data_IF_307220294683
#
_entry.id   IF_307220294683
#
_cell.length_a   1.000
_cell.length_b   1.000
_cell.length_c   1.000
_cell.angle_alpha   90.00
_cell.angle_beta   90.00
_cell.angle_gamma   90.00
#
_symmetry.space_group_name_H-M   'P 1'
#
loop_
_entity.id
_entity.type
_entity.pdbx_description
1 polymer ?
#
# COMPACT_ATOMS: atom_id res chain seq x y z
N UNK A 1 29.79 4.99 -1.66
CA UNK A 1 29.19 3.98 -0.82
C UNK A 1 27.46 4.05 -1.25
N UNK A 2 26.87 3.07 -1.52
CA UNK A 2 25.30 3.88 -1.72
C UNK A 2 25.16 3.99 -0.54
N UNK A 3 23.68 4.91 -0.67
CA UNK A 3 22.80 5.07 0.21
C UNK A 3 21.95 4.14 0.83
N UNK A 4 21.24 4.36 2.13
CA UNK A 4 20.51 3.34 2.45
C UNK A 4 19.28 3.44 1.80
N UNK A 5 18.30 4.48 0.96
CA UNK A 5 17.58 4.51 0.06
C UNK A 5 17.68 3.95 -1.54
N UNK A 6 19.18 3.93 -1.76
CA UNK A 6 19.53 3.53 -3.22
C UNK A 6 19.69 1.74 -3.02
N UNK A 7 20.29 1.59 -1.54
CA UNK A 7 20.24 0.17 -1.16
C UNK A 7 18.74 -0.61 -1.86
N UNK A 8 17.68 -0.07 -0.50
CA UNK A 8 16.61 -0.54 -0.79
C UNK A 8 15.53 -0.22 -2.04
N UNK A 9 15.58 0.49 -3.00
CA UNK A 9 15.03 0.89 -4.28
C UNK A 9 15.75 -0.04 -5.28
N UNK A 10 17.27 -0.72 -5.15
CA UNK A 10 17.52 -1.56 -5.81
C UNK A 10 17.32 -3.17 -5.14
N UNK A 11 17.17 -3.35 -4.12
CA UNK A 11 16.78 -4.66 -3.69
C UNK A 11 15.47 -4.79 -3.97
N UNK A 12 14.40 -4.16 -4.27
CA UNK A 12 13.04 -3.84 -4.68
C UNK A 12 13.09 -4.02 -6.08
N UNK A 13 13.80 -3.45 -6.91
CA UNK A 13 13.77 -3.66 -8.10
C UNK A 13 14.64 -4.64 -8.66
N UNK A 14 14.73 -5.25 -8.42
CA UNK A 14 15.55 -6.65 -8.16
C UNK A 14 14.95 -7.89 -8.20
N UNK A 15 13.66 -7.63 -7.14
CA UNK A 15 12.58 -8.69 -6.90
C UNK A 15 11.23 -8.46 -7.53
N UNK A 16 11.42 -7.22 -9.09
CA UNK A 16 10.49 -6.82 -10.24
C UNK A 16 9.62 -6.04 -9.28
N UNK A 17 9.71 -4.74 -8.21
CA UNK A 17 8.94 -4.69 -7.26
C UNK A 17 9.25 -2.61 -8.25
N UNK A 18 9.06 -2.23 -8.55
CA UNK A 18 9.21 -0.89 -9.07
C UNK A 18 8.98 0.07 -7.63
N UNK A 19 9.50 0.73 -7.32
CA UNK A 19 9.21 1.51 -6.12
C UNK A 19 10.01 3.48 -6.27
N UNK A 20 9.47 3.88 -5.38
CA UNK A 20 9.48 5.11 -4.94
C UNK A 20 10.14 5.91 -3.70
N UNK A 21 10.33 6.55 -2.89
CA UNK A 21 10.70 7.26 -1.87
C UNK A 21 10.30 9.09 -2.39
N UNK A 22 9.00 9.39 -1.20
CA UNK A 22 8.79 10.66 -1.50
C UNK A 22 8.78 11.49 0.14
N UNK A 23 8.25 12.49 0.14
CA UNK A 23 8.25 13.20 1.18
C UNK A 23 6.85 12.83 1.75
N UNK A 24 7.05 12.95 3.22
CA UNK A 24 5.40 12.64 4.08
C UNK A 24 4.50 13.46 3.96
N UNK A 25 5.18 14.45 3.80
CA UNK A 25 4.09 15.87 3.63
C UNK A 25 3.25 15.57 2.40
N UNK A 26 3.15 14.86 1.38
CA UNK A 26 2.30 14.64 0.44
C UNK A 26 1.42 13.84 0.77
N UNK A 27 0.93 13.39 2.13
CA UNK A 27 0.28 12.84 2.96
C UNK A 27 -1.16 13.63 2.95
N UNK A 28 -0.52 15.26 3.34
CA UNK A 28 -1.42 16.05 3.31
C UNK A 28 -1.88 16.70 2.24
N UNK A 29 -1.58 16.86 1.04
CA UNK A 29 -1.67 16.87 -0.63
C UNK A 29 -2.51 15.79 -0.57
N UNK A 30 -2.94 14.92 -0.39
CA UNK A 30 -3.96 13.33 -0.40
C UNK A 30 -5.15 13.84 0.07
N UNK A 31 -4.96 14.02 1.55
CA UNK A 31 -6.12 15.18 2.26
C UNK A 31 -7.05 15.82 1.52
N UNK A 32 -6.16 16.66 0.71
CA UNK A 32 -7.11 17.94 0.57
C UNK A 32 -7.54 17.59 -1.18
N UNK A 33 -7.47 16.69 -1.31
CA UNK A 33 -7.65 16.06 -2.90
C UNK A 33 -8.97 15.55 -2.84
N UNK A 34 -9.05 14.87 -1.72
CA UNK A 34 -10.16 13.87 -1.34
C UNK A 34 -11.51 14.99 -0.51
N UNK A 35 -11.21 15.53 0.08
CA UNK A 35 -11.70 16.97 0.30
C UNK A 35 -12.27 17.32 -0.65
N UNK A 36 -11.82 18.11 -1.54
CA UNK A 36 -11.90 18.69 -2.86
C UNK A 36 -12.77 17.62 -3.38
N UNK A 37 -12.56 16.68 -3.90
CA UNK A 37 -13.66 15.70 -4.77
C UNK A 37 -14.86 15.25 -3.74
N UNK A 38 -15.06 15.67 -2.25
CA UNK A 38 -16.23 14.88 -1.69
C UNK A 38 -17.05 16.97 -1.93
N UNK A 39 -16.47 18.33 -1.86
CA UNK A 39 -16.99 19.36 -1.56
C UNK A 39 -17.24 19.68 -2.99
N UNK A 40 -16.78 19.48 -4.02
CA UNK A 40 -17.47 19.42 -5.40
C UNK A 40 -18.77 18.08 -5.64
N UNK A 41 -18.65 17.31 -4.64
CA UNK A 41 -19.89 16.45 -5.02
C UNK A 41 -19.25 15.19 -6.15
N UNK A 42 -18.29 15.22 -6.46
CA UNK A 42 -17.89 14.07 -7.26
C UNK A 42 -18.01 12.88 -6.06
N UNK A 43 -17.19 13.06 -5.36
CA UNK A 43 -18.02 11.88 -3.86
C UNK A 43 -19.06 11.79 -3.13
N UNK A 44 -19.74 10.98 -3.34
CA UNK A 44 -21.12 11.01 -2.47
C UNK A 44 -20.72 10.78 -0.88
N UNK A 45 -21.81 11.75 -0.13
CA UNK A 45 -21.61 11.56 1.18
C UNK A 45 -21.44 10.06 1.83
N UNK A 46 -22.22 9.31 0.86
CA UNK A 46 -22.45 7.81 1.34
C UNK A 46 -21.06 7.21 1.24
N UNK A 47 -20.27 7.15 0.13
CA UNK A 47 -19.50 6.87 -0.18
C UNK A 47 -18.14 7.08 0.60
N UNK A 48 -17.98 8.01 1.15
CA UNK A 48 -17.44 8.83 1.35
C UNK A 48 -17.19 8.62 3.40
N UNK A 49 -18.72 7.99 3.58
CA UNK A 49 -18.83 7.51 5.10
C UNK A 49 -18.52 6.10 5.15
N UNK A 50 -18.76 5.26 4.12
CA UNK A 50 -18.61 3.88 4.20
C UNK A 50 -17.14 3.55 3.62
N UNK A 51 -16.68 4.02 2.95
CA UNK A 51 -15.48 3.60 2.34
C UNK A 51 -14.04 5.07 2.67
N UNK A 52 -14.28 6.11 2.72
CA UNK A 52 -12.82 7.01 2.40
C UNK A 52 -12.82 7.46 4.11
N UNK A 53 -13.73 7.24 5.04
CA UNK A 53 -13.18 7.69 6.20
C UNK A 53 -12.61 6.96 7.11
N UNK A 54 -11.82 5.74 6.99
CA UNK A 54 -11.06 4.86 7.56
C UNK A 54 -9.41 5.08 6.99
N UNK A 55 -9.62 6.27 6.43
CA UNK A 55 -7.72 6.63 5.61
C UNK A 55 -7.40 7.33 6.96
N UNK A 56 -5.76 7.57 6.97
CA UNK A 56 -5.20 8.06 7.43
C UNK A 56 -4.15 8.90 7.22
N UNK A 57 -3.69 10.28 7.64
CA UNK A 57 -3.26 11.15 6.87
C UNK A 57 -2.13 11.97 7.77
N UNK A 58 -2.20 11.34 9.09
CA UNK A 58 -1.23 12.24 10.09
C UNK A 58 -0.80 10.65 11.60
N UNK A 59 0.35 10.62 10.84
CA UNK A 59 0.92 9.72 11.40
C UNK A 59 1.65 9.87 13.00
N UNK A 60 2.23 10.77 12.71
CA UNK A 60 2.78 11.36 14.34
C UNK A 60 2.71 10.54 15.77
N UNK A 61 1.83 10.01 15.81
CA UNK A 61 1.45 8.79 16.69
C UNK A 61 1.94 7.81 16.55
N UNK A 62 2.26 7.07 15.68
CA UNK A 62 2.51 5.69 15.31
C UNK A 62 4.61 5.59 14.88
N UNK A 63 5.06 6.70 13.88
CA UNK A 63 6.17 7.40 13.70
C UNK A 63 6.44 8.72 13.59
N UNK A 64 6.78 9.34 14.88
CA UNK A 64 6.72 10.43 15.08
C UNK A 64 8.00 11.55 14.36
N UNK A 65 8.85 10.80 13.95
CA UNK A 65 10.15 11.00 12.86
C UNK A 65 10.08 10.90 11.85
N UNK A 66 8.60 10.29 11.41
CA UNK A 66 8.61 9.91 9.79
C UNK A 66 8.95 11.17 8.74
N UNK A 67 9.93 11.04 8.06
CA UNK A 67 9.61 12.29 6.83
C UNK A 67 9.59 11.84 5.52
N UNK A 68 9.36 10.78 4.91
CA UNK A 68 9.10 9.90 3.90
C UNK A 68 7.96 8.64 3.68
N UNK A 69 7.96 8.70 2.48
CA UNK A 69 6.25 7.36 2.18
C UNK A 69 7.43 6.58 1.38
N UNK A 70 7.26 4.99 1.70
CA UNK A 70 7.78 4.19 0.52
C UNK A 70 6.60 3.94 -0.27
N UNK A 71 6.82 4.18 -1.67
CA UNK A 71 5.56 3.49 -2.27
C UNK A 71 6.21 2.09 -3.31
N UNK A 72 5.38 1.26 -3.37
CA UNK A 72 5.96 -0.01 -4.13
C UNK A 72 4.72 -0.44 -4.88
N UNK A 73 5.11 -1.04 -5.89
CA UNK A 73 4.01 -1.19 -7.27
C UNK A 73 4.81 -2.86 -7.21
N UNK A 74 3.89 -3.65 -6.79
CA UNK A 74 3.86 -5.05 -6.85
C UNK A 74 3.05 -6.05 -7.21
N UNK A 75 2.98 -6.78 -8.66
CA UNK A 75 2.41 -7.79 -9.47
C UNK A 75 1.71 -8.46 -8.45
N UNK A 76 0.15 -8.75 -8.37
CA UNK A 76 -1.04 -9.35 -7.57
C UNK A 76 -1.11 -10.30 -8.42
N UNK A 77 -0.79 -11.30 -8.98
CA UNK A 77 -1.44 -12.80 -10.01
C UNK A 77 -2.54 -13.06 -9.57
N UNK A 78 -3.41 -13.23 -10.93
CA UNK A 78 -4.82 -13.59 -10.86
C UNK A 78 -4.93 -14.75 -10.26
N UNK A 79 -5.87 -15.49 -9.15
CA UNK A 79 -5.57 -16.61 -9.13
C UNK A 79 -7.40 -16.86 -9.39
N UNK A 80 -7.01 -17.97 -10.24
CA UNK A 80 -8.13 -19.14 -10.59
C UNK A 80 -8.17 -20.11 -9.96
N UNK A 81 -8.98 -20.61 -9.17
CA UNK A 81 -9.98 -21.89 -8.20
C UNK A 81 -10.62 -23.05 -8.87
N UNK A 82 -10.59 -23.92 -8.80
CA UNK A 82 -11.92 -25.04 -9.08
C UNK A 82 -12.19 -25.61 -8.29
N UNK A 83 -13.31 -25.59 -8.08
CA UNK A 83 -14.22 -25.70 -6.50
C UNK A 83 -15.23 -26.94 -7.02
N UNK A 84 -15.66 -27.72 -6.37
CA UNK A 84 -16.56 -29.12 -6.43
C UNK A 84 -18.21 -28.08 -5.69
N UNK A 85 -19.14 -27.74 -6.45
CA UNK A 85 -20.34 -27.63 -5.84
C UNK A 85 -21.13 -27.77 -6.68
N UNK A 86 -21.92 -28.76 -5.83
CA UNK A 86 -22.85 -29.51 -5.98
C UNK A 86 -23.27 -30.92 -6.63
N UNK A 87 -21.72 -31.54 -6.51
CA UNK A 87 -21.03 -32.39 -7.66
C UNK A 87 -20.31 -31.94 -9.28
N UNK A 88 -20.77 -30.56 -9.03
CA UNK A 88 -20.03 -30.22 -10.45
C UNK A 88 -19.03 -29.37 -10.29
N UNK A 89 -17.87 -29.15 -10.91
CA UNK A 89 -16.38 -28.13 -11.13
C UNK A 89 -17.36 -26.78 -11.36
N UNK A 90 -16.73 -25.83 -10.51
CA UNK A 90 -16.93 -24.76 -11.03
C UNK A 90 -15.62 -23.58 -11.43
N UNK A 91 -15.11 -23.15 -11.86
CA UNK A 91 -13.70 -22.04 -12.04
C UNK A 91 -14.19 -20.65 -11.86
N UNK A 92 -13.70 -20.57 -10.60
CA UNK A 92 -14.02 -18.82 -10.35
C UNK A 92 -12.38 -18.38 -10.11
N UNK A 93 -12.63 -16.83 -10.21
CA UNK A 93 -11.27 -15.83 -10.34
C UNK A 93 -11.20 -15.17 -8.82
N UNK A 94 -10.35 -14.93 -7.71
CA UNK A 94 -10.25 -15.20 -6.81
C UNK A 94 -9.89 -13.32 -7.36
N UNK A 95 -10.25 -12.01 -7.29
CA UNK A 95 -10.03 -10.78 -6.68
C UNK A 95 -8.21 -10.82 -6.33
N UNK A 96 -7.49 -10.30 -7.48
CA UNK A 96 -6.35 -10.02 -6.92
C UNK A 96 -6.00 -9.64 -5.18
N UNK A 97 -6.72 -8.49 -4.67
CA UNK A 97 -7.11 -8.01 -3.22
C UNK A 97 -7.18 -8.91 -2.49
N UNK A 98 -7.06 -9.93 -2.51
CA UNK A 98 -7.54 -11.32 -2.06
C UNK A 98 -6.00 -12.01 -1.08
N UNK A 99 -5.27 -11.59 -1.87
CA UNK A 99 -3.86 -12.29 -1.56
C UNK A 99 -3.12 -11.52 -1.11
N UNK A 100 -3.30 -11.63 0.31
CA UNK A 100 -2.67 -10.55 1.55
C UNK A 100 -1.42 -11.05 1.68
N UNK A 101 -0.45 -12.46 1.33
CA UNK A 101 0.50 -13.01 1.17
C UNK A 101 1.40 -12.08 0.64
N UNK A 102 1.28 -11.17 -0.23
CA UNK A 102 2.30 -10.43 -1.06
C UNK A 102 2.43 -9.19 -0.65
N UNK A 103 1.46 -8.48 -0.03
CA UNK A 103 1.68 -7.33 0.73
C UNK A 103 2.99 -7.84 2.21
N UNK A 104 2.70 -9.11 2.74
CA UNK A 104 3.95 -9.28 3.68
C UNK A 104 5.24 -9.16 3.25
N UNK A 105 4.98 -9.84 2.14
CA UNK A 105 6.43 -10.15 1.43
C UNK A 105 7.53 -8.85 1.18
N UNK A 106 6.72 -7.47 0.86
CA UNK A 106 7.37 -6.36 0.20
C UNK A 106 7.36 -5.64 1.89
N UNK A 107 6.66 -6.28 2.81
CA UNK A 107 7.47 -5.54 4.43
C UNK A 107 8.15 -6.19 4.75
N UNK A 108 8.88 -7.32 4.75
CA UNK A 108 10.04 -8.06 5.21
C UNK A 108 10.89 -7.64 3.90
N UNK A 109 10.71 -7.58 2.65
CA UNK A 109 11.87 -7.28 2.22
C UNK A 109 12.73 -5.91 2.61
N UNK A 110 11.47 -4.91 2.72
CA UNK A 110 11.54 -3.21 3.12
C UNK A 110 12.09 -3.15 4.83
N UNK A 111 12.14 -4.46 5.82
CA UNK A 111 12.20 -4.63 7.09
C UNK A 111 13.68 -4.81 7.27
N UNK A 112 14.15 -5.95 6.01
CA UNK A 112 15.50 -6.69 5.98
C UNK A 112 16.49 -5.58 5.87
N UNK A 113 16.17 -4.60 4.98
CA UNK A 113 16.89 -3.33 5.28
C UNK A 113 17.24 -2.24 5.91
N UNK A 114 16.07 -1.91 6.24
CA UNK A 114 15.33 -1.09 7.39
C UNK A 114 15.67 -1.07 8.80
N UNK A 115 15.23 -2.35 9.44
CA UNK A 115 15.46 -2.67 10.99
C UNK A 115 16.79 -2.57 11.21
N UNK A 116 17.75 -2.89 10.59
CA UNK A 116 19.41 -3.19 10.78
C UNK A 116 19.93 -2.01 11.41
N UNK A 117 19.51 -0.52 10.22
CA UNK A 117 19.80 0.43 10.40
C UNK A 117 19.12 1.36 11.18
N UNK A 118 18.03 0.41 12.20
CA UNK A 118 17.20 1.17 13.34
C UNK A 118 15.67 1.95 12.60
N UNK A 119 15.53 1.95 11.69
CA UNK A 119 14.56 2.44 10.68
C UNK A 119 12.85 1.68 11.40
N UNK A 120 11.94 1.67 11.21
CA UNK A 120 10.61 1.02 11.44
C UNK A 120 10.12 1.75 10.22
N UNK A 121 8.92 0.96 9.96
CA UNK A 121 8.06 1.10 8.91
C UNK A 121 6.42 0.87 9.37
N UNK A 122 5.62 1.53 9.21
CA UNK A 122 3.92 1.72 9.02
C UNK A 122 3.66 1.59 8.27
N UNK A 123 2.25 0.82 7.70
CA UNK A 123 1.53 0.95 6.48
C UNK A 123 0.57 2.09 6.48
N UNK A 124 1.00 2.85 5.65
CA UNK A 124 -0.06 3.60 5.13
C UNK A 124 -1.61 3.23 4.93
N UNK A 125 -2.31 3.98 5.55
CA UNK A 125 -3.75 3.50 5.44
C UNK A 125 -4.43 4.55 4.81
N UNK A 126 -4.25 4.88 3.59
CA UNK A 126 -4.21 5.71 2.37
C UNK A 126 -5.21 5.49 1.04
N UNK A 127 -5.43 5.86 0.14
CA UNK A 127 -6.22 5.34 -1.34
C UNK A 127 -4.90 4.79 -1.93
N UNK A 128 -5.54 3.07 -1.97
CA UNK A 128 -4.78 2.77 -2.89
C UNK A 128 -5.31 2.61 -4.64
N UNK A 129 -4.39 2.64 -5.11
CA UNK A 129 -4.56 2.23 -6.85
C UNK A 129 -6.01 0.95 -7.36
#
# INVERSE_FOLDING_TARGET
MATLQEKLLKDLEQEGYPARIIYATHLEDIEQEIASLFDSGIVQRSLYQEVLDHWKYDYASECPEAKSLIIVAMPQPIIKMRLSWQGQPHEIIIPPTYNFKMDRLVIDLINKVLEPEGYQIVRAAVPQK
#
